data_IF_614469749862
#
_entry.id   IF_614469749862
#
_cell.length_a   1.000
_cell.length_b   1.000
_cell.length_c   1.000
_cell.angle_alpha   90.00
_cell.angle_beta   90.00
_cell.angle_gamma   90.00
#
_symmetry.space_group_name_H-M   'P 1'
#
loop_
_entity.id
_entity.type
_entity.pdbx_description
1 polymer ?
#
# COMPACT_ATOMS: atom_id res chain seq x y z
N UNK A 1 -5.39 -17.01 22.69
CA UNK A 1 -4.64 -16.42 21.70
C UNK A 1 -6.00 -17.53 20.40
N UNK A 2 -6.02 -16.57 19.61
CA UNK A 2 -7.26 -17.15 18.73
C UNK A 2 -7.45 -18.58 18.34
N UNK A 3 -5.86 -19.33 18.19
CA UNK A 3 -6.43 -20.63 17.69
C UNK A 3 -6.75 -21.53 18.58
N UNK A 4 -6.70 -21.06 20.11
CA UNK A 4 -7.31 -21.80 20.75
C UNK A 4 -8.61 -21.78 21.19
N UNK A 5 -9.40 -20.99 20.82
CA UNK A 5 -10.76 -20.53 20.62
C UNK A 5 -10.99 -21.09 19.57
N UNK A 6 -10.50 -21.74 18.35
CA UNK A 6 -11.27 -22.18 17.20
C UNK A 6 -11.27 -23.35 17.34
N UNK A 7 -12.13 -24.12 17.08
CA UNK A 7 -12.75 -25.36 16.70
C UNK A 7 -11.84 -26.15 15.88
N UNK A 8 -11.73 -27.73 15.45
CA UNK A 8 -10.34 -27.94 15.03
C UNK A 8 -10.13 -28.25 13.51
N UNK A 9 -11.82 -28.29 12.74
CA UNK A 9 -12.09 -27.65 11.48
C UNK A 9 -11.66 -26.22 11.03
N UNK A 10 -12.04 -25.64 11.93
CA UNK A 10 -11.74 -23.82 11.20
C UNK A 10 -9.83 -23.54 11.12
N UNK A 11 -9.36 -24.58 11.81
CA UNK A 11 -8.11 -24.95 12.72
C UNK A 11 -7.16 -25.20 11.22
N UNK A 12 -7.46 -26.13 10.71
CA UNK A 12 -7.42 -26.90 9.57
C UNK A 12 -7.45 -25.74 8.18
N UNK A 13 -8.44 -25.31 8.13
CA UNK A 13 -9.06 -24.34 7.02
C UNK A 13 -8.08 -23.42 6.76
N UNK A 14 -7.88 -22.50 8.01
CA UNK A 14 -7.18 -21.48 8.51
C UNK A 14 -5.61 -21.86 7.86
N UNK A 15 -5.27 -23.02 8.28
CA UNK A 15 -3.93 -23.41 8.26
C UNK A 15 -3.45 -23.12 7.14
N UNK A 16 -4.27 -24.29 6.59
CA UNK A 16 -4.44 -24.12 4.39
C UNK A 16 -4.57 -22.95 3.91
N UNK A 17 -5.22 -21.81 4.22
CA UNK A 17 -4.96 -20.87 3.74
C UNK A 17 -3.62 -20.04 3.70
N UNK A 18 -3.16 -19.97 4.94
CA UNK A 18 -1.99 -19.31 5.25
C UNK A 18 -0.99 -20.30 4.69
N UNK A 19 -0.79 -21.86 4.40
CA UNK A 19 0.01 -22.63 3.96
C UNK A 19 -0.08 -22.23 1.94
N UNK A 20 -0.97 -22.31 1.78
CA UNK A 20 -1.45 -21.75 -0.13
C UNK A 20 -0.98 -20.22 -0.33
N UNK A 21 -0.99 -19.66 0.94
CA UNK A 21 -0.96 -17.55 0.75
C UNK A 21 0.01 -17.21 1.55
N UNK A 22 0.88 -17.68 1.89
CA UNK A 22 2.23 -17.03 2.67
C UNK A 22 2.97 -16.61 1.84
N UNK A 23 3.09 -15.54 1.74
CA UNK A 23 4.25 -14.23 1.19
C UNK A 23 4.84 -13.10 1.75
N UNK A 24 6.01 -12.99 1.61
CA UNK A 24 6.64 -11.79 2.48
C UNK A 24 6.07 -10.33 2.04
N UNK A 25 6.19 -9.59 2.90
CA UNK A 25 5.51 -8.03 3.03
C UNK A 25 6.56 -6.85 3.84
N UNK A 26 6.58 -6.03 3.10
CA UNK A 26 7.34 -4.71 4.07
C UNK A 26 6.71 -3.66 4.82
N UNK A 27 6.10 -3.87 6.19
CA UNK A 27 4.97 -3.23 6.40
C UNK A 27 6.08 -1.72 6.77
N UNK A 28 5.23 -0.99 6.77
CA UNK A 28 5.47 0.67 7.23
C UNK A 28 5.65 0.70 8.75
N UNK A 29 6.16 1.06 9.44
CA UNK A 29 6.21 1.13 10.54
C UNK A 29 7.01 2.87 10.93
N UNK A 30 5.76 3.44 11.66
CA UNK A 30 5.62 5.00 11.31
C UNK A 30 6.38 5.43 13.13
N UNK A 31 7.19 6.73 12.69
CA UNK A 31 7.69 7.57 13.73
C UNK A 31 7.41 9.01 13.59
N UNK A 32 6.32 9.07 14.75
CA UNK A 32 5.85 10.36 14.83
C UNK A 32 6.88 11.02 15.71
N UNK A 33 7.96 10.99 16.07
CA UNK A 33 8.57 11.58 17.14
C UNK A 33 9.80 12.56 16.12
N UNK A 34 10.15 11.37 14.87
CA UNK A 34 10.71 11.98 13.99
C UNK A 34 10.82 13.24 13.36
N UNK A 35 11.64 13.77 12.86
CA UNK A 35 11.71 14.95 12.33
C UNK A 35 12.04 14.64 10.55
N UNK A 36 11.24 14.78 9.75
CA UNK A 36 11.26 14.22 8.04
C UNK A 36 12.39 15.33 7.58
N UNK A 37 13.43 14.24 6.90
CA UNK A 37 14.29 14.44 6.23
C UNK A 37 14.26 14.73 4.37
N UNK A 38 14.70 15.49 3.17
CA UNK A 38 14.49 14.96 2.12
C UNK A 38 15.11 13.52 2.17
N UNK A 39 15.89 12.76 2.97
CA UNK A 39 16.43 11.80 2.37
C UNK A 39 16.03 10.72 3.17
N UNK A 40 14.91 10.81 4.40
CA UNK A 40 14.00 9.75 4.86
C UNK A 40 12.83 8.80 3.97
N UNK A 41 12.47 7.68 4.25
CA UNK A 41 11.53 7.09 4.13
C UNK A 41 10.49 7.28 4.39
N UNK A 42 9.48 8.23 3.87
CA UNK A 42 8.70 8.80 5.09
C UNK A 42 7.22 8.96 3.76
N UNK A 43 6.11 9.35 4.10
CA UNK A 43 4.87 10.12 3.69
C UNK A 43 4.92 11.24 3.38
N UNK A 44 4.32 12.24 2.30
CA UNK A 44 4.50 13.12 2.20
C UNK A 44 5.89 14.23 2.84
N UNK A 45 5.39 15.33 2.54
CA UNK A 45 6.08 16.84 3.28
C UNK A 45 7.27 17.18 1.43
N UNK A 46 8.49 17.51 2.13
CA UNK A 46 9.57 17.62 0.86
C UNK A 46 10.03 16.69 0.30
N UNK A 47 10.26 16.25 -0.55
CA UNK A 47 10.78 14.93 -1.35
C UNK A 47 12.24 15.11 -1.26
N UNK A 48 13.09 13.97 -1.70
CA UNK A 48 14.03 14.26 -2.53
C UNK A 48 13.99 14.51 -3.79
N UNK A 49 14.75 15.35 -4.26
CA UNK A 49 14.85 15.70 -5.87
C UNK A 49 16.03 16.53 -6.63
N UNK A 50 16.33 15.77 -7.27
CA UNK A 50 17.52 16.32 -7.96
C UNK A 50 17.44 17.66 -9.09
N UNK A 51 17.90 18.84 -8.55
CA UNK A 51 17.27 20.27 -9.07
C UNK A 51 17.67 20.20 -10.79
N UNK A 52 18.51 19.52 -10.75
CA UNK A 52 19.14 19.44 -12.44
C UNK A 52 17.90 18.59 -13.48
N UNK A 53 16.72 18.12 -12.73
CA UNK A 53 15.91 17.14 -12.96
C UNK A 53 14.43 17.69 -13.16
N UNK A 54 13.92 17.75 -14.30
CA UNK A 54 12.46 18.14 -14.18
C UNK A 54 11.11 16.99 -13.20
N UNK A 55 10.45 18.07 -12.59
CA UNK A 55 10.14 17.64 -11.33
C UNK A 55 8.13 16.86 -11.73
N UNK A 56 8.29 15.99 -11.39
CA UNK A 56 6.54 15.50 -11.35
C UNK A 56 5.52 16.88 -11.44
N UNK A 57 4.76 17.07 -12.75
CA UNK A 57 3.50 17.81 -13.62
C UNK A 57 2.41 17.07 -13.77
N UNK A 58 1.43 17.69 -12.96
CA UNK A 58 -0.27 17.25 -13.25
C UNK A 58 -0.08 17.72 -15.01
N UNK A 59 -1.18 17.47 -15.34
CA UNK A 59 -1.96 17.52 -16.83
C UNK A 59 -1.93 19.31 -16.91
N UNK A 60 -2.15 19.92 -15.60
CA UNK A 60 -2.03 21.30 -15.64
C UNK A 60 -0.80 22.78 -15.90
N UNK A 61 -0.02 21.38 -15.66
CA UNK A 61 1.46 21.74 -14.89
C UNK A 61 1.70 22.15 -13.71
N UNK A 62 0.66 21.95 -13.10
CA UNK A 62 1.11 22.11 -11.26
C UNK A 62 1.74 20.98 -10.82
N UNK A 63 2.81 21.19 -9.91
CA UNK A 63 3.57 20.69 -9.37
C UNK A 63 2.75 19.14 -8.69
N UNK A 64 3.17 17.95 -8.48
CA UNK A 64 2.59 17.06 -7.83
C UNK A 64 3.23 17.03 -6.29
N UNK A 65 2.42 15.98 -5.83
CA UNK A 65 2.31 16.30 -3.83
C UNK A 65 3.04 15.04 -4.17
N UNK A 66 4.48 14.90 -2.90
CA UNK A 66 4.60 13.48 -2.25
C UNK A 66 4.14 12.38 -1.85
N UNK A 67 3.22 11.72 -2.34
CA UNK A 67 2.36 10.66 -1.86
C UNK A 67 3.68 9.75 -0.66
N UNK A 68 4.30 9.14 -0.83
CA UNK A 68 5.43 8.49 -0.17
C UNK A 68 6.78 8.48 -0.87
N UNK A 69 7.69 8.45 -0.57
CA UNK A 69 9.13 7.97 -0.47
C UNK A 69 9.95 6.93 0.03
N UNK A 70 10.67 5.89 -0.30
CA UNK A 70 11.41 4.88 0.27
C UNK A 70 12.45 4.97 -0.59
N UNK A 71 13.41 5.21 0.69
CA UNK A 71 15.02 5.00 0.36
C UNK A 71 15.64 3.45 1.28
N UNK A 72 15.81 2.92 -0.20
CA UNK A 72 16.67 1.60 -0.05
C UNK A 72 17.48 1.23 0.30
N UNK A 73 18.79 2.61 0.49
CA UNK A 73 19.78 2.71 0.74
C UNK A 73 19.90 2.79 2.10
N UNK A 74 19.04 2.74 2.88
CA UNK A 74 18.37 3.04 4.71
C UNK A 74 17.63 1.75 4.83
N UNK A 75 16.52 1.75 4.08
CA UNK A 75 15.76 0.85 4.53
C UNK A 75 15.47 -0.60 3.37
N UNK A 76 16.46 -1.49 3.68
CA UNK A 76 16.78 -2.52 3.14
C UNK A 76 15.55 -3.44 2.81
N UNK A 77 14.58 -3.84 1.39
CA UNK A 77 14.14 -4.78 0.92
C UNK A 77 14.80 -5.97 0.25
N UNK A 78 14.55 -7.39 0.02
CA UNK A 78 14.95 -7.93 -0.86
C UNK A 78 14.06 -8.06 -2.45
N UNK A 79 15.11 -8.60 -3.42
CA UNK A 79 14.22 -9.26 -4.67
C UNK A 79 12.75 -9.50 -4.13
N UNK A 80 11.94 -8.73 -5.67
CA UNK A 80 12.19 -8.07 -6.29
C UNK A 80 12.09 -6.40 -6.84
N UNK A 81 11.76 -6.12 -4.95
CA UNK A 81 11.92 -4.83 -4.57
C UNK A 81 13.60 -4.36 -5.08
N UNK A 82 13.64 -2.96 -5.09
CA UNK A 82 15.13 -2.19 -5.36
C UNK A 82 15.73 -2.58 -4.24
N UNK A 83 17.03 -2.59 -4.27
CA UNK A 83 18.31 -2.85 -3.68
C UNK A 83 18.61 -1.91 -2.96
N UNK A 84 18.83 -0.17 -3.52
CA UNK A 84 18.78 1.00 -3.69
C UNK A 84 18.54 1.67 -4.08
N UNK A 85 18.87 2.82 -3.76
CA UNK A 85 17.88 4.07 -4.42
C UNK A 85 16.89 5.12 -3.76
N UNK A 86 15.68 5.36 -4.21
CA UNK A 86 14.75 5.90 -3.80
C UNK A 86 13.28 6.03 -4.77
N UNK A 87 12.55 5.34 -3.88
CA UNK A 87 11.40 5.22 -5.18
C UNK A 87 10.45 6.00 -4.35
N UNK A 88 9.65 6.47 -5.64
CA UNK A 88 8.86 7.95 -4.84
C UNK A 88 7.55 7.39 -5.67
N UNK A 89 6.45 8.00 -4.94
CA UNK A 89 5.16 8.28 -5.52
C UNK A 89 4.95 9.56 -4.97
N UNK A 90 3.84 10.05 -6.25
CA UNK A 90 3.45 11.52 -6.26
C UNK A 90 1.86 11.46 -6.74
N UNK A 91 1.06 12.15 -6.68
CA UNK A 91 -0.72 12.60 -6.60
C UNK A 91 -0.62 13.78 -6.83
N UNK A 92 -1.37 14.13 -8.00
CA UNK A 92 -1.92 15.81 -8.32
C UNK A 92 -2.91 16.24 -7.52
N UNK A 93 -3.29 17.30 -7.12
CA UNK A 93 -4.10 18.53 -6.13
C UNK A 93 -5.27 18.18 -7.03
N UNK A 94 -6.24 17.20 -6.95
CA UNK A 94 -7.48 17.04 -7.40
C UNK A 94 -8.35 16.17 -6.27
N UNK A 95 -9.31 16.24 -6.03
CA UNK A 95 -10.40 15.61 -5.90
C UNK A 95 -10.22 13.69 -5.36
N UNK A 96 -9.76 12.87 -6.82
CA UNK A 96 -9.72 12.11 -6.70
C UNK A 96 -8.30 11.61 -6.83
N UNK A 97 -7.30 12.62 -5.87
CA UNK A 97 -5.73 12.60 -6.18
C UNK A 97 -4.96 12.15 -7.33
N UNK A 98 -5.53 12.46 -8.28
CA UNK A 98 -4.24 12.35 -9.37
C UNK A 98 -5.17 10.76 -10.27
N UNK A 99 -6.12 10.37 -10.06
CA UNK A 99 -6.80 8.84 -10.69
C UNK A 99 -7.49 9.58 -11.77
N UNK A 100 -7.35 8.75 -12.71
CA UNK A 100 -7.80 8.82 -14.27
C UNK A 100 -8.94 7.73 -14.44
N UNK A 101 -9.92 8.19 -15.34
CA UNK A 101 -10.48 7.15 -15.67
C UNK A 101 -9.65 5.45 -16.29
N UNK A 102 -8.67 5.94 -16.61
CA UNK A 102 -7.53 4.92 -17.11
C UNK A 102 -6.46 4.84 -16.29
N UNK A 103 -6.44 3.92 -15.14
CA UNK A 103 -5.43 3.87 -14.04
C UNK A 103 -4.27 3.77 -14.23
N UNK A 104 -4.05 3.03 -15.26
CA UNK A 104 -2.44 2.93 -15.36
C UNK A 104 -2.16 3.67 -16.20
N UNK A 105 -2.46 5.34 -16.35
CA UNK A 105 -2.22 6.44 -17.11
C UNK A 105 -1.31 7.56 -15.69
N UNK A 106 -0.14 7.22 -15.91
CA UNK A 106 0.75 8.22 -14.99
C UNK A 106 0.73 9.81 -15.96
N UNK A 107 -0.50 10.13 -15.74
CA UNK A 107 -0.88 11.68 -16.33
C UNK A 107 -0.65 12.36 -14.76
N UNK A 108 -1.49 12.56 -13.48
CA UNK A 108 -2.32 13.21 -12.44
C UNK A 108 -1.30 12.45 -11.77
N UNK A 109 -0.70 11.29 -11.47
CA UNK A 109 0.08 10.96 -10.78
C UNK A 109 1.04 9.88 -11.42
N UNK A 110 2.13 9.92 -10.14
CA UNK A 110 3.58 9.83 -10.79
C UNK A 110 4.44 8.78 -9.95
N UNK A 111 5.15 7.42 -10.57
CA UNK A 111 6.18 6.71 -9.94
C UNK A 111 7.82 7.22 -10.51
N UNK A 112 8.11 7.66 -9.95
CA UNK A 112 9.46 7.95 -10.09
C UNK A 112 10.75 6.93 -9.13
N UNK A 113 11.83 6.65 -9.58
CA UNK A 113 12.85 5.79 -9.28
C UNK A 113 14.02 6.50 -9.40
N UNK A 114 14.65 6.43 -8.30
CA UNK A 114 16.07 7.61 -8.72
C UNK A 114 17.47 6.07 -8.40
N UNK A 115 17.99 5.35 -9.22
CA UNK A 115 18.47 4.14 -8.86
C UNK A 115 19.98 4.69 -8.02
N UNK A 116 20.58 6.60 -8.46
CA UNK A 116 21.03 6.81 -7.38
C UNK A 116 20.76 8.03 -6.10
N UNK A 117 20.98 8.42 -5.50
CA UNK A 117 20.76 9.40 -4.36
C UNK A 117 21.97 10.34 -4.54
N UNK A 118 22.05 11.62 -4.99
CA UNK A 118 22.83 12.49 -4.74
C UNK A 118 22.95 12.79 -3.07
N UNK A 119 23.81 12.92 -2.53
CA UNK A 119 23.78 13.04 -0.94
C UNK A 119 24.37 14.55 -0.60
N UNK A 120 24.46 15.12 -1.97
CA UNK A 120 25.49 16.58 -2.00
C UNK A 120 23.75 17.55 -2.12
N UNK A 121 23.01 16.90 -2.91
CA UNK A 121 21.53 18.10 -2.96
C UNK A 121 20.87 18.36 -1.40
N UNK A 122 20.56 19.93 -1.32
CA UNK A 122 20.48 20.39 0.16
C UNK A 122 18.80 20.82 -0.13
N UNK A 123 18.16 20.58 1.43
CA UNK A 123 16.74 20.87 1.26
C UNK A 123 16.77 22.11 1.21
N UNK A 124 17.51 23.49 1.08
CA UNK A 124 17.65 25.12 0.28
C UNK A 124 17.26 24.74 -1.16
N UNK A 125 17.92 23.73 -1.60
CA UNK A 125 17.98 23.29 -3.19
C UNK A 125 16.67 23.13 -3.61
N UNK A 126 16.12 22.22 -3.01
CA UNK A 126 14.75 21.55 -3.42
C UNK A 126 13.68 22.29 -2.84
N UNK A 127 13.98 23.21 -1.76
CA UNK A 127 13.26 24.41 -0.97
C UNK A 127 12.68 25.19 -2.41
N UNK A 128 14.05 25.79 -2.93
CA UNK A 128 14.31 26.72 -3.83
C UNK A 128 12.83 26.63 -5.11
N UNK A 129 13.22 25.14 -5.40
CA UNK A 129 12.23 24.59 -6.72
C UNK A 129 10.39 24.67 -6.34
N UNK A 130 10.38 25.43 -5.40
CA UNK A 130 9.05 26.04 -4.81
C UNK A 130 7.74 24.98 -5.00
N UNK A 131 8.59 23.66 -4.37
CA UNK A 131 7.49 22.67 -4.32
C UNK A 131 6.38 22.86 -3.28
N UNK A 132 5.15 22.64 -3.00
CA UNK A 132 4.28 22.61 -2.37
C UNK A 132 3.89 21.73 -1.53
N UNK A 133 3.88 21.92 -0.43
CA UNK A 133 3.73 20.66 0.78
C UNK A 133 2.68 20.89 1.45
N UNK A 134 1.84 20.08 1.00
CA UNK A 134 0.11 19.57 1.93
C UNK A 134 0.46 19.34 3.52
N UNK A 135 0.04 20.00 4.63
CA UNK A 135 -1.37 20.92 4.19
C UNK A 135 -0.70 22.25 4.92
N UNK A 136 -0.51 22.82 4.04
CA UNK A 136 -0.98 24.42 4.18
C UNK A 136 -2.24 24.64 4.04
N UNK A 137 -2.57 26.00 4.91
CA UNK A 137 -3.88 26.46 4.79
C UNK A 137 -4.57 26.52 4.40
N UNK A 138 -4.43 26.31 2.78
CA UNK A 138 -5.32 26.31 1.75
C UNK A 138 -6.09 25.11 1.33
N UNK A 139 -7.00 25.28 0.36
CA UNK A 139 -7.51 24.26 0.26
C UNK A 139 -7.03 23.15 -0.50
N UNK A 140 -6.30 22.04 -0.42
CA UNK A 140 -5.86 21.51 -1.25
C UNK A 140 -6.04 19.75 -0.83
N UNK A 141 -6.16 19.42 -1.91
CA UNK A 141 -6.92 17.68 -2.25
C UNK A 141 -5.46 17.08 -1.95
N UNK A 142 -5.16 16.22 -0.86
CA UNK A 142 -3.88 15.30 -0.66
C UNK A 142 -4.52 14.43 0.26
N UNK A 143 -4.21 13.13 0.19
CA UNK A 143 -4.45 11.77 1.22
C UNK A 143 -3.66 12.18 2.61
N UNK A 144 -2.47 12.69 2.34
CA UNK A 144 -1.38 13.02 3.29
C UNK A 144 -1.68 14.65 4.32
N UNK A 145 -2.25 14.53 5.42
CA UNK A 145 -2.21 15.66 6.66
C UNK A 145 -1.02 15.67 7.28
N UNK A 146 0.43 14.92 7.47
CA UNK A 146 0.85 14.85 7.81
C UNK A 146 1.89 14.05 7.27
N UNK A 147 3.72 14.97 7.34
CA UNK A 147 4.90 14.73 6.85
C UNK A 147 5.03 13.26 8.26
N UNK A 148 5.72 11.93 7.63
CA UNK A 148 5.50 10.97 9.14
C UNK A 148 7.10 10.73 8.24
N UNK A 149 8.19 9.97 9.38
CA UNK A 149 9.29 9.00 8.66
C UNK A 149 8.35 7.94 8.86
N UNK A 150 8.80 6.61 8.78
CA UNK A 150 8.46 5.29 8.47
C UNK A 150 9.85 4.17 8.31
N UNK A 151 10.20 3.30 8.79
CA UNK A 151 10.70 1.90 8.30
C UNK A 151 10.31 1.11 7.61
N UNK A 152 10.74 0.12 6.59
CA UNK A 152 10.56 -1.26 6.42
C UNK A 152 10.41 -2.28 7.66
N UNK A 153 9.33 -3.06 7.68
CA UNK A 153 9.17 -3.96 8.94
C UNK A 153 9.29 -5.53 7.86
N UNK A 154 9.57 -6.33 7.92
CA UNK A 154 9.68 -7.68 6.90
C UNK A 154 8.67 -8.55 7.82
N UNK A 155 7.79 -9.14 7.31
CA UNK A 155 6.93 -10.13 7.68
C UNK A 155 6.58 -11.24 7.16
N UNK A 156 5.98 -11.66 7.28
CA UNK A 156 5.21 -13.04 6.58
C UNK A 156 4.18 -13.06 6.64
N UNK A 157 2.96 -12.86 5.49
CA UNK A 157 1.48 -12.39 6.08
C UNK A 157 0.98 -13.41 4.79
N UNK A 158 -0.55 -13.28 5.09
CA UNK A 158 -1.21 -14.10 4.10
C UNK A 158 -2.88 -13.74 3.61
N UNK A 159 -3.37 -14.23 2.94
CA UNK A 159 -5.08 -13.98 2.38
C UNK A 159 -5.32 -14.03 4.09
N UNK A 160 -5.86 -12.76 4.87
CA UNK A 160 -6.60 -12.97 6.10
C UNK A 160 -8.29 -12.50 5.61
N UNK A 161 -9.20 -12.33 6.71
CA UNK A 161 -10.40 -12.12 6.42
C UNK A 161 -10.82 -10.11 5.94
N UNK A 162 -9.61 -9.47 5.93
CA UNK A 162 -9.38 -8.23 5.41
C UNK A 162 -9.65 -8.50 3.87
N UNK A 163 -9.12 -9.34 3.43
CA UNK A 163 -9.79 -9.63 1.55
C UNK A 163 -10.64 -10.51 1.72
N UNK A 164 -11.75 -9.78 1.93
CA UNK A 164 -13.12 -10.74 2.12
C UNK A 164 -13.13 -11.81 1.16
N UNK A 165 -13.22 -11.29 -0.54
CA UNK A 165 -13.61 -11.90 -1.52
C UNK A 165 -12.51 -13.34 -1.35
N UNK A 166 -11.13 -12.76 -1.61
CA UNK A 166 -10.02 -13.89 -2.13
C UNK A 166 -10.50 -15.15 -0.60
N UNK A 167 -10.45 -14.55 0.66
CA UNK A 167 -10.52 -14.97 2.05
C UNK A 167 -11.96 -16.02 1.69
N UNK A 168 -12.87 -16.04 1.49
CA UNK A 168 -13.98 -16.15 1.30
C UNK A 168 -13.93 -17.27 0.05
N UNK A 169 -13.46 -17.66 -0.94
CA UNK A 169 -13.64 -18.10 -2.06
C UNK A 169 -12.36 -18.94 -1.60
N UNK A 170 -11.19 -18.91 -1.30
CA UNK A 170 -9.85 -20.01 -0.57
C UNK A 170 -10.73 -20.69 0.05
N UNK A 171 -11.41 -20.19 1.69
CA UNK A 171 -12.03 -20.50 2.66
C UNK A 171 -13.01 -22.20 1.84
N UNK A 172 -14.12 -21.27 1.17
CA UNK A 172 -15.06 -22.43 0.54
C UNK A 172 -14.17 -23.61 -0.57
N UNK A 173 -13.21 -23.32 -1.31
CA UNK A 173 -12.66 -24.15 -2.02
C UNK A 173 -12.27 -25.46 -0.91
N UNK A 174 -11.16 -25.08 0.09
CA UNK A 174 -10.24 -25.80 1.46
C UNK A 174 -11.39 -26.48 1.77
N UNK A 175 -12.57 -25.83 2.25
CA UNK A 175 -13.93 -27.12 2.83
C UNK A 175 -14.38 -27.97 1.99
N UNK A 176 -13.94 -27.55 0.66
CA UNK A 176 -14.72 -28.38 -0.30
C UNK A 176 -13.87 -29.91 -0.71
N UNK A 177 -12.30 -29.27 -0.52
CA UNK A 177 -11.18 -29.92 -0.74
C UNK A 177 -11.17 -31.31 -0.06
N UNK A 178 -11.18 -30.77 1.48
CA UNK A 178 -10.71 -31.20 2.41
C UNK A 178 -11.97 -31.99 3.18
N UNK A 179 -13.28 -31.72 3.44
CA UNK A 179 -14.37 -32.12 3.93
C UNK A 179 -15.22 -32.57 2.79
N UNK A 180 -15.50 -32.57 1.93
CA UNK A 180 -16.65 -32.77 0.41
C UNK A 180 -17.65 -31.27 0.74
N UNK A 181 -17.89 -30.66 1.37
CA UNK A 181 -18.64 -29.29 1.71
C UNK A 181 -18.74 -28.51 0.55
N UNK A 182 -20.49 -27.92 -0.28
CA UNK A 182 -19.86 -27.60 -1.34
C UNK A 182 -21.26 -26.18 -1.21
N UNK A 183 -21.97 -26.36 0.16
CA UNK A 183 -22.78 -25.21 -0.35
C UNK A 183 -22.82 -23.73 0.34
N UNK A 184 -21.59 -23.48 0.28
CA UNK A 184 -21.36 -22.13 1.29
C UNK A 184 -21.62 -21.06 -0.06
N UNK A 185 -22.01 -19.81 0.35
CA UNK A 185 -22.53 -18.69 0.06
C UNK A 185 -21.74 -17.83 0.34
N UNK A 186 -21.11 -17.68 1.85
CA UNK A 186 -20.11 -16.62 2.54
C UNK A 186 -18.57 -17.66 3.08
N UNK A 187 -17.95 -16.39 3.40
CA UNK A 187 -17.27 -17.06 4.67
C UNK A 187 -17.39 -17.48 5.94
N UNK A 188 -18.45 -16.82 6.98
CA UNK A 188 -19.00 -17.29 7.83
C UNK A 188 -20.09 -18.39 7.61
N UNK A 189 -20.30 -18.92 6.78
CA UNK A 189 -21.23 -20.30 6.26
C UNK A 189 -20.09 -21.46 6.40
N UNK A 190 -18.92 -21.58 5.83
CA UNK A 190 -17.85 -21.68 5.95
C UNK A 190 -17.25 -22.38 7.47
N UNK A 191 -16.99 -21.39 8.42
CA UNK A 191 -16.64 -20.86 9.86
C UNK A 191 -17.55 -21.76 10.74
N UNK A 192 -18.71 -21.05 10.13
CA UNK A 192 -20.08 -20.65 11.37
C UNK A 192 -19.96 -19.83 12.06
N UNK A 193 -21.08 -18.72 12.56
CA UNK A 193 -20.71 -17.34 12.62
C UNK A 193 -19.61 -17.04 13.80
N UNK A 194 -20.03 -18.29 14.91
CA UNK A 194 -19.19 -17.68 15.44
C UNK A 194 -17.61 -17.95 15.91
N UNK A 195 -17.76 -19.17 14.95
CA UNK A 195 -15.96 -19.42 14.66
C UNK A 195 -15.41 -18.08 13.96
N UNK A 196 -16.24 -18.01 12.92
CA UNK A 196 -15.76 -16.64 11.78
C UNK A 196 -15.94 -15.36 12.68
N UNK A 197 -16.72 -15.10 13.48
CA UNK A 197 -16.76 -13.80 14.43
C UNK A 197 -15.10 -13.67 15.36
N UNK A 198 -14.81 -14.79 15.78
CA UNK A 198 -13.65 -15.19 16.63
C UNK A 198 -12.52 -14.72 15.59
N UNK A 199 -12.07 -14.65 14.30
CA UNK A 199 -11.47 -14.82 13.58
C UNK A 199 -11.13 -13.54 13.20
N UNK A 200 -12.29 -13.06 12.25
CA UNK A 200 -12.29 -11.42 12.38
C UNK A 200 -12.06 -10.76 13.75
N UNK A 201 -12.87 -10.56 14.83
CA UNK A 201 -12.14 -9.87 15.80
C UNK A 201 -10.80 -9.93 16.29
N UNK A 202 -9.70 -11.35 15.81
CA UNK A 202 -8.45 -11.29 15.84
C UNK A 202 -6.98 -10.79 14.56
N UNK A 203 -8.24 -10.57 13.56
CA UNK A 203 -7.31 -10.62 12.36
C UNK A 203 -7.99 -9.37 11.35
N UNK A 204 -8.93 -8.55 12.19
CA UNK A 204 -9.53 -7.65 11.31
C UNK A 204 -8.95 -6.37 11.90
N UNK A 205 -8.16 -5.56 11.05
CA UNK A 205 -6.93 -4.68 11.50
C UNK A 205 -5.73 -4.87 11.35
N UNK A 206 -5.17 -6.00 10.28
CA UNK A 206 -4.27 -6.51 9.77
C UNK A 206 -3.94 -5.88 8.67
N UNK A 207 -4.99 -5.01 8.23
CA UNK A 207 -4.53 -4.90 6.62
C UNK A 207 -3.58 -3.07 7.40
N UNK A 208 -2.41 -2.64 6.31
CA UNK A 208 -1.69 -1.60 7.11
C UNK A 208 -0.90 -1.44 5.36
N UNK A 209 -0.30 -0.37 5.62
CA UNK A 209 0.76 0.83 4.91
C UNK A 209 1.44 -0.43 4.38
N UNK A 210 2.04 -0.92 3.44
CA UNK A 210 2.95 -2.19 3.35
C UNK A 210 3.84 -1.75 1.48
N UNK A 211 4.82 -2.92 0.93
CA UNK A 211 4.83 -3.21 -0.27
C UNK A 211 4.76 -4.53 0.18
N UNK A 212 5.04 -5.00 -1.01
CA UNK A 212 4.28 -6.60 -1.23
C UNK A 212 3.24 -6.93 -0.76
N UNK A 213 3.09 -8.04 -0.41
CA UNK A 213 1.76 -8.94 0.22
C UNK A 213 0.45 -9.07 -0.66
N UNK A 214 -0.23 -9.02 0.15
CA UNK A 214 -1.91 -9.31 -0.35
C UNK A 214 -2.43 -7.75 -0.17
N UNK A 215 -3.37 -7.27 -1.04
CA UNK A 215 -3.71 -5.54 -1.14
C UNK A 215 -5.02 -5.68 -0.37
N UNK A 216 -5.08 -4.67 0.30
CA UNK A 216 -6.45 -4.52 0.93
C UNK A 216 -7.11 -3.45 0.34
N UNK A 217 -8.69 -3.35 0.18
CA UNK A 217 -9.67 -2.66 -0.75
C UNK A 217 -10.66 -2.59 0.08
N UNK A 218 -11.24 -1.10 0.39
CA UNK A 218 -12.93 -0.51 1.04
C UNK A 218 -13.99 -1.35 0.56
N UNK A 219 -13.94 -1.47 -1.20
CA UNK A 219 -14.84 -1.62 -1.94
C UNK A 219 -14.47 -3.12 -2.59
N UNK A 220 -14.38 -3.15 -3.81
CA UNK A 220 -13.23 -4.26 -4.96
C UNK A 220 -11.83 -3.88 -5.25
N UNK A 221 -11.52 -5.50 -5.53
CA UNK A 221 -10.57 -5.51 -6.15
C UNK A 221 -10.64 -5.06 -7.89
N UNK A 222 -10.19 -3.68 -8.05
CA UNK A 222 -10.57 -3.29 -9.57
C UNK A 222 -10.09 -4.10 -10.18
N UNK A 223 -8.60 -5.09 -10.28
CA UNK A 223 -8.35 -6.13 -11.06
C UNK A 223 -9.00 -6.86 -11.54
N UNK A 224 -8.99 -7.27 -12.56
CA UNK A 224 -9.71 -8.56 -13.94
C UNK A 224 -8.80 -9.44 -13.09
N UNK A 225 -9.56 -10.99 -13.30
CA UNK A 225 -9.20 -12.15 -13.13
C UNK A 225 -8.32 -12.70 -14.29
N UNK A 226 -6.37 -12.45 -13.83
CA UNK A 226 -5.92 -12.90 -14.95
C UNK A 226 -4.96 -11.72 -15.11
N UNK A 227 -5.39 -10.64 -14.79
CA UNK A 227 -4.67 -9.14 -14.68
C UNK A 227 -3.11 -9.51 -14.80
N UNK A 228 -2.49 -8.51 -15.34
CA UNK A 228 -1.01 -8.50 -15.63
C UNK A 228 -0.35 -7.69 -14.61
N UNK A 229 -1.29 -7.23 -13.90
CA UNK A 229 -0.84 -6.47 -12.40
C UNK A 229 -0.89 -7.17 -11.26
N UNK A 230 -0.40 -8.00 -11.28
CA UNK A 230 -0.40 -9.44 -10.37
C UNK A 230 0.20 -9.35 -8.98
N UNK A 231 1.02 -8.03 -9.09
CA UNK A 231 2.09 -7.86 -7.80
C UNK A 231 1.59 -6.42 -7.11
N UNK A 232 1.50 -6.34 -5.69
CA UNK A 232 0.89 -5.10 -4.78
C UNK A 232 2.50 -4.54 -4.78
N UNK A 233 2.73 -3.78 -5.38
CA UNK A 233 3.77 -2.53 -5.17
C UNK A 233 3.76 -1.57 -3.96
N UNK A 234 2.66 -1.26 -3.93
CA UNK A 234 2.93 -0.36 -2.60
C UNK A 234 1.17 -0.32 -2.48
N UNK A 235 1.00 -0.34 -1.18
CA UNK A 235 -0.13 0.43 -0.50
C UNK A 235 -0.09 1.08 0.74
N UNK A 236 -0.73 1.81 0.62
CA UNK A 236 -0.82 2.85 1.71
C UNK A 236 -2.45 2.98 2.06
N UNK A 237 -2.65 2.87 3.44
CA UNK A 237 -3.78 2.74 4.33
C UNK A 237 -4.07 4.35 4.88
N UNK A 238 -5.31 4.66 5.40
CA UNK A 238 -5.72 5.69 6.39
C UNK A 238 -4.95 5.44 7.52
N UNK A 239 -4.14 6.01 7.87
CA UNK A 239 -3.45 5.63 9.21
C UNK A 239 -3.30 7.08 10.32
N UNK A 240 -3.46 6.16 11.38
CA UNK A 240 -3.66 7.02 12.19
C UNK A 240 -2.39 7.05 13.77
N UNK A 241 -1.35 7.26 14.18
CA UNK A 241 -0.91 7.08 14.87
C UNK A 241 -0.24 7.99 15.91
N UNK A 242 -0.58 7.33 17.15
CA UNK A 242 -0.59 7.97 18.49
C UNK A 242 -1.31 9.21 18.59
N UNK A 243 -2.49 8.80 18.10
CA UNK A 243 -4.16 9.62 17.97
C UNK A 243 -3.50 10.80 16.98
N UNK A 244 -2.71 11.24 16.43
CA UNK A 244 -2.42 11.89 15.09
C UNK A 244 -2.91 11.45 13.68
N UNK A 245 -3.53 12.20 13.05
CA UNK A 245 -3.88 11.58 11.66
C UNK A 245 -2.45 12.02 10.48
N UNK A 246 -2.45 10.76 10.22
CA UNK A 246 -1.02 10.64 9.40
C UNK A 246 -1.28 10.38 7.75
N UNK A 247 -2.66 10.10 7.52
CA UNK A 247 -3.10 9.75 6.01
C UNK A 247 -4.31 9.53 6.35
N UNK A 248 -5.02 9.86 5.21
CA UNK A 248 -6.59 9.58 5.08
C UNK A 248 -7.08 9.84 3.66
N UNK A 249 -7.87 8.46 3.31
CA UNK A 249 -8.16 8.40 1.95
C UNK A 249 -9.67 8.63 1.68
N UNK A 250 -10.35 9.54 1.56
CA UNK A 250 -11.98 9.97 1.70
C UNK A 250 -12.62 9.62 3.16
N UNK A 251 -12.85 8.57 3.35
CA UNK A 251 -13.19 8.44 4.91
C UNK A 251 -12.94 7.05 5.15
N UNK A 252 -11.62 6.79 5.61
CA UNK A 252 -11.09 5.81 5.71
C UNK A 252 -10.83 4.85 4.39
N UNK A 253 -10.37 4.96 3.68
CA UNK A 253 -9.80 3.93 2.24
C UNK A 253 -8.56 3.86 2.19
N UNK A 254 -8.54 3.40 1.19
CA UNK A 254 -7.07 3.05 1.15
C UNK A 254 -6.16 3.01 -0.35
N UNK A 255 -5.16 3.44 -0.69
CA UNK A 255 -4.29 3.56 -1.76
C UNK A 255 -3.27 2.85 -2.36
N UNK A 256 -3.50 1.55 -3.16
CA UNK A 256 -3.13 0.82 -3.66
C UNK A 256 -2.40 1.32 -5.26
N UNK A 257 -1.03 0.77 -5.34
CA UNK A 257 -0.55 0.54 -6.42
C UNK A 257 0.09 -0.88 -7.06
N UNK A 258 -0.13 -0.89 -8.60
CA UNK A 258 0.16 -2.58 -8.71
C UNK A 258 0.91 -2.68 -9.85
N UNK A 259 1.74 -3.73 -9.83
CA UNK A 259 2.31 -3.86 -10.92
C UNK A 259 2.75 -5.50 -12.11
N UNK A 260 3.14 -5.39 -13.11
CA UNK A 260 3.84 -6.74 -13.04
C UNK A 260 5.14 -7.19 -12.58
N UNK A 261 5.39 -8.20 -11.93
CA UNK A 261 6.22 -8.79 -11.34
C UNK A 261 7.72 -8.92 -11.64
N UNK A 262 7.40 -9.31 -13.14
CA UNK A 262 8.94 -9.40 -14.20
C UNK A 262 9.02 -7.60 -14.06
N UNK A 263 8.10 -6.53 -14.08
CA UNK A 263 8.02 -5.41 -14.75
C UNK A 263 9.33 -4.64 -13.65
N UNK A 264 8.81 -5.09 -12.16
CA UNK A 264 9.37 -4.81 -11.02
C UNK A 264 10.63 -5.43 -10.70
N UNK A 265 10.93 -6.76 -11.05
CA UNK A 265 12.64 -7.12 -11.22
C UNK A 265 12.85 -6.20 -12.24
N UNK A 266 12.76 -6.30 -13.33
CA UNK A 266 13.99 -5.13 -13.98
C UNK A 266 13.51 -3.93 -13.60
N UNK A 267 12.82 -3.00 -12.46
CA UNK A 267 12.49 -1.46 -11.89
C UNK A 267 12.19 -0.74 -13.05
N UNK A 268 11.37 -1.63 -14.06
CA UNK A 268 10.60 -0.56 -14.83
C UNK A 268 9.13 -0.32 -14.49
N UNK A 269 9.17 0.85 -13.92
CA UNK A 269 7.71 1.15 -13.11
C UNK A 269 7.06 2.44 -13.88
N UNK A 270 7.50 2.05 -15.04
CA UNK A 270 6.42 2.46 -16.78
C UNK A 270 5.28 2.49 -16.69
N UNK A 271 4.50 0.87 -16.36
CA UNK A 271 3.24 0.41 -16.64
C UNK A 271 2.98 -0.04 -15.22
N UNK A 272 2.10 0.34 -14.08
CA UNK A 272 2.00 0.56 -13.05
C UNK A 272 0.40 1.04 -13.04
N UNK A 273 -0.76 0.14 -12.43
CA UNK A 273 -2.15 0.82 -12.21
C UNK A 273 -2.38 0.62 -11.01
N UNK A 274 -2.68 2.24 -10.85
CA UNK A 274 -2.94 3.09 -9.66
C UNK A 274 -4.38 3.10 -9.03
N UNK A 275 -5.18 2.97 -7.93
CA UNK A 275 -6.53 2.78 -7.68
C UNK A 275 -6.51 3.67 -5.83
N UNK A 276 -7.26 4.19 -5.67
CA UNK A 276 -7.85 4.25 -4.33
C UNK A 276 -9.42 4.13 -4.20
N UNK A 277 -9.74 3.12 -3.00
CA UNK A 277 -11.16 3.61 -2.34
C UNK A 277 -11.61 3.87 -1.57
N UNK A 278 -12.86 4.12 -1.04
CA UNK A 278 -13.31 4.71 0.48
C UNK A 278 -14.42 3.84 0.42
N UNK A 279 -14.58 4.16 1.96
CA UNK A 279 -16.82 3.91 2.28
C UNK A 279 -17.46 4.66 1.76
#
# INVERSE_FOLDING_TARGET
MMYEKLNERSRQILDEIKRRTSTTAYQLEFDTESAPTIFDSKVGGLPYWDPAKTYPTDSNGKKMFLLAQINFDQDKAESPLPQSGMLQFFVGDDDLYGLDYDPTKQKDWRIVYHEKIDTSVTTEEVEAMGIHVPPDNEEVYSPVFRSCVFRLVKQDTWIGPHNWESFGTLAKEIASDMFGESDFEYAPDVFGEEQFKIIQDELWGTACSQLLGHPYFTQEDVREEGSRYDTLLFQLDSETVDEEEITMWGDCGVGNFFINIEDLKRLDFSDVLYNWDCC
#
